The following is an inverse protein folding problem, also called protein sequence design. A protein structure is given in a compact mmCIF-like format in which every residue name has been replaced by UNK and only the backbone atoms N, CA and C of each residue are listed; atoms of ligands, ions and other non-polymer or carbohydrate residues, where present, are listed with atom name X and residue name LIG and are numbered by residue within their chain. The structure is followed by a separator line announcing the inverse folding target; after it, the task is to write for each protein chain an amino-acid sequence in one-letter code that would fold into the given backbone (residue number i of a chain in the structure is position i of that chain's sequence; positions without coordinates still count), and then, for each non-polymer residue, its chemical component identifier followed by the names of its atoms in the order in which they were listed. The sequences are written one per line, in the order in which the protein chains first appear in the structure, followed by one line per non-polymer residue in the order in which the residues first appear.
data_IF_045782478830
#
_entry.id   IF_045782478830
#
_cell.length_a   1.000
_cell.length_b   1.000
_cell.length_c   1.000
_cell.angle_alpha   90.00
_cell.angle_beta   90.00
_cell.angle_gamma   90.00
#
_symmetry.space_group_name_H-M   'P 1'
#
loop_
_entity.id
_entity.type
_entity.pdbx_description
1 polymer ?
#
# COMPACT_ATOMS: atom_id res chain seq x y z
N UNK A 1 -28.13 40.12 15.73
CA UNK A 1 -27.77 40.70 14.49
C UNK A 1 -27.04 39.46 12.91
N UNK A 2 -25.95 38.91 13.75
CA UNK A 2 -25.63 38.16 12.89
C UNK A 2 -26.88 36.75 12.10
N UNK A 3 -27.98 36.68 12.34
CA UNK A 3 -28.57 35.96 11.76
C UNK A 3 -29.09 36.02 10.53
N UNK A 4 -29.18 37.51 9.84
CA UNK A 4 -29.61 37.93 8.75
C UNK A 4 -28.30 38.38 7.95
N UNK A 5 -27.12 37.96 8.30
CA UNK A 5 -26.03 38.27 7.45
C UNK A 5 -25.50 36.90 6.47
N UNK A 6 -25.71 35.52 7.86
CA UNK A 6 -25.73 34.38 7.02
C UNK A 6 -26.58 34.35 6.27
N UNK A 7 -27.84 34.27 6.44
CA UNK A 7 -29.53 34.04 5.53
C UNK A 7 -28.75 34.45 3.87
N UNK A 8 -28.96 36.17 4.08
CA UNK A 8 -28.71 36.66 3.12
C UNK A 8 -27.49 36.28 2.01
N UNK A 9 -26.41 35.57 2.82
CA UNK A 9 -25.30 35.46 1.92
C UNK A 9 -25.48 33.61 1.56
N UNK A 10 -26.01 32.90 2.17
CA UNK A 10 -26.62 31.95 1.36
C UNK A 10 -27.94 31.70 0.53
N UNK A 11 -28.67 32.75 0.45
CA UNK A 11 -29.38 33.41 -0.64
C UNK A 11 -28.18 33.59 -2.09
N UNK A 12 -27.15 34.64 -1.65
CA UNK A 12 -26.55 35.14 -2.60
C UNK A 12 -25.66 33.98 -3.46
N UNK A 13 -25.18 32.91 -2.46
CA UNK A 13 -24.38 31.80 -2.99
C UNK A 13 -25.38 30.97 -3.89
N UNK A 14 -26.70 30.33 -3.36
CA UNK A 14 -27.66 29.76 -4.11
C UNK A 14 -28.12 30.69 -5.83
N UNK A 15 -28.10 32.21 -5.53
CA UNK A 15 -28.07 33.15 -6.90
C UNK A 15 -26.83 32.82 -7.87
N UNK A 16 -25.41 32.64 -7.46
CA UNK A 16 -24.70 32.52 -7.63
C UNK A 16 -24.15 31.34 -8.30
N UNK A 17 -25.25 30.61 -8.05
CA UNK A 17 -25.18 28.67 -8.63
C UNK A 17 -26.08 28.70 -9.68
N UNK A 18 -27.48 29.72 -9.55
CA UNK A 18 -28.57 29.93 -10.46
C UNK A 18 -29.40 29.09 -9.91
N UNK A 19 -29.77 28.83 -8.38
CA UNK A 19 -30.34 28.14 -7.86
C UNK A 19 -31.49 28.97 -7.13
N UNK A 20 -33.16 28.69 -7.30
CA UNK A 20 -33.65 29.30 -7.28
C UNK A 20 -34.19 29.21 -5.35
N UNK A 21 -34.03 28.38 -5.06
CA UNK A 21 -34.46 27.82 -3.52
C UNK A 21 -33.85 26.70 -3.20
N UNK A 22 -33.78 26.48 -1.95
CA UNK A 22 -33.02 25.66 -1.03
C UNK A 22 -33.06 24.59 -1.40
N UNK A 23 -33.93 24.19 -1.78
CA UNK A 23 -34.83 22.97 -2.45
C UNK A 23 -34.12 22.09 -3.67
N UNK A 24 -33.90 23.18 -4.82
CA UNK A 24 -33.31 22.91 -5.60
C UNK A 24 -31.39 22.23 -5.39
N UNK A 25 -31.33 23.06 -4.40
CA UNK A 25 -30.12 22.51 -3.82
C UNK A 25 -29.70 21.06 -3.07
N UNK A 26 -31.10 20.87 -2.18
CA UNK A 26 -31.06 19.30 -1.75
C UNK A 26 -30.78 18.34 -3.05
N UNK A 27 -32.28 18.91 -3.86
CA UNK A 27 -32.12 17.61 -4.76
C UNK A 27 -30.30 17.76 -5.64
N UNK A 28 -30.09 18.64 -5.67
CA UNK A 28 -28.69 19.17 -6.23
C UNK A 28 -27.43 17.80 -5.52
N UNK A 29 -27.35 18.19 -4.65
CA UNK A 29 -26.86 17.44 -3.27
C UNK A 29 -27.14 16.37 -3.36
N UNK A 30 -27.97 15.68 -3.10
CA UNK A 30 -28.76 13.88 -3.96
C UNK A 30 -28.06 13.73 -4.46
N UNK A 31 -28.68 14.26 -6.06
CA UNK A 31 -28.44 13.90 -6.97
C UNK A 31 -26.65 13.74 -7.12
N UNK A 32 -26.00 14.40 -6.55
CA UNK A 32 -24.36 14.52 -6.54
C UNK A 32 -23.86 13.60 -5.72
N UNK A 33 -24.53 13.38 -4.89
CA UNK A 33 -23.62 11.95 -3.95
C UNK A 33 -24.24 10.32 -4.87
N UNK A 34 -25.38 10.79 -5.88
CA UNK A 34 -25.27 9.55 -6.36
C UNK A 34 -24.57 9.82 -7.83
N UNK A 35 -24.54 10.59 -8.30
CA UNK A 35 -23.74 10.69 -9.44
C UNK A 35 -22.12 10.88 -9.48
N UNK A 36 -21.31 11.75 -8.48
CA UNK A 36 -20.65 12.09 -8.43
C UNK A 36 -20.88 13.59 -7.64
N UNK A 37 -19.32 13.77 -6.71
CA UNK A 37 -19.13 14.98 -6.61
C UNK A 37 -18.80 16.11 -7.27
N UNK A 38 -18.53 15.57 -8.47
CA UNK A 38 -17.75 16.62 -9.95
C UNK A 38 -19.34 17.29 -10.30
N UNK A 39 -20.35 16.87 -10.19
CA UNK A 39 -21.83 17.86 -10.13
C UNK A 39 -21.33 19.21 -9.64
N UNK A 40 -21.15 19.12 -8.15
CA UNK A 40 -21.43 19.81 -7.21
C UNK A 40 -20.38 21.42 -7.73
N UNK A 41 -19.06 20.38 -8.30
CA UNK A 41 -17.91 21.35 -9.38
C UNK A 41 -18.60 21.83 -10.19
N UNK A 42 -19.16 21.19 -11.14
CA UNK A 42 -19.26 21.98 -12.51
C UNK A 42 -20.26 23.22 -12.32
N UNK A 43 -21.05 23.36 -10.81
CA UNK A 43 -21.69 24.00 -10.78
C UNK A 43 -20.96 25.52 -10.04
N UNK A 44 -19.79 25.29 -9.79
CA UNK A 44 -19.38 26.41 -9.02
C UNK A 44 -19.77 26.00 -6.89
N UNK A 45 -19.75 25.03 -6.45
CA UNK A 45 -19.95 24.62 -5.00
C UNK A 45 -18.40 23.61 -4.99
N UNK A 46 -17.92 24.42 -4.00
CA UNK A 46 -17.09 23.73 -3.10
C UNK A 46 -16.94 23.21 -1.95
N UNK A 47 -16.79 22.73 -0.78
CA UNK A 47 -16.67 22.67 0.23
C UNK A 47 -16.76 24.02 1.18
N UNK A 48 -16.14 25.23 0.46
CA UNK A 48 -16.14 27.13 1.58
C UNK A 48 -17.96 26.88 1.57
N UNK A 49 -18.56 26.88 -0.12
CA UNK A 49 -19.61 26.99 -0.06
C UNK A 49 -20.87 26.17 0.46
N UNK A 50 -20.51 25.30 0.49
CA UNK A 50 -21.43 24.69 0.99
C UNK A 50 -21.34 24.29 2.25
N UNK A 51 -20.27 24.10 3.06
CA UNK A 51 -20.09 24.85 4.50
C UNK A 51 -20.88 26.22 4.93
N UNK A 52 -21.00 27.25 4.41
CA UNK A 52 -21.60 28.49 4.41
C UNK A 52 -23.33 28.07 4.26
N UNK A 53 -23.74 27.30 3.41
CA UNK A 53 -25.11 26.72 3.26
C UNK A 53 -25.24 25.44 4.15
N UNK A 54 -24.46 25.58 4.98
CA UNK A 54 -24.86 24.10 6.30
C UNK A 54 -24.47 23.15 6.03
N UNK A 55 -23.87 22.81 4.67
CA UNK A 55 -23.61 21.07 4.23
C UNK A 55 -22.03 20.87 5.04
N UNK A 56 -21.93 20.33 5.97
CA UNK A 56 -20.20 20.09 6.74
C UNK A 56 -20.17 18.55 6.23
N UNK A 57 -18.54 18.64 6.53
CA UNK A 57 -18.45 17.13 5.97
C UNK A 57 -18.91 16.32 6.54
N UNK A 58 -19.24 15.61 8.00
CA UNK A 58 -20.21 14.73 8.29
C UNK A 58 -21.80 15.29 8.15
N UNK A 59 -22.38 16.26 7.48
CA UNK A 59 -23.62 16.03 7.17
C UNK A 59 -23.61 15.51 5.51
N UNK A 60 -22.36 15.86 4.45
CA UNK A 60 -22.22 14.93 3.70
C UNK A 60 -22.04 13.36 3.69
N UNK A 61 -21.19 13.70 4.49
CA UNK A 61 -20.98 11.90 4.78
C UNK A 61 -22.02 11.10 5.11
N UNK A 62 -23.42 11.44 6.11
CA UNK A 62 -24.78 11.03 6.03
C UNK A 62 -25.05 10.67 4.90
N UNK A 63 -25.31 11.97 3.64
CA UNK A 63 -25.71 12.02 2.50
C UNK A 63 -25.69 10.92 1.32
N UNK A 64 -24.20 10.49 2.28
CA UNK A 64 -23.53 8.93 1.18
C UNK A 64 -22.60 9.21 0.02
N UNK A 65 -21.90 10.43 0.65
CA UNK A 65 -20.78 10.84 -0.42
C UNK A 65 -19.57 10.23 -0.16
N UNK A 66 -18.69 9.86 -1.41
CA UNK A 66 -17.53 9.03 -0.90
C UNK A 66 -16.74 9.90 -0.58
N UNK A 67 -15.46 9.25 0.59
CA UNK A 67 -13.94 10.09 0.90
C UNK A 67 -13.60 10.57 -0.89
N UNK A 68 -13.46 10.01 -1.76
CA UNK A 68 -13.21 10.99 -2.85
C UNK A 68 -13.97 11.92 -3.42
N UNK A 69 -14.94 11.62 -3.72
CA UNK A 69 -15.81 12.86 -3.77
C UNK A 69 -15.86 14.36 -2.70
N UNK A 70 -15.45 13.99 -1.50
CA UNK A 70 -15.53 14.71 -0.45
C UNK A 70 -14.22 15.43 -0.70
N UNK A 71 -13.14 14.63 -1.35
CA UNK A 71 -11.58 15.27 -1.18
C UNK A 71 -12.21 15.80 -2.54
N UNK A 72 -12.84 15.73 -3.50
CA UNK A 72 -13.05 16.23 -4.35
C UNK A 72 -13.60 18.00 -4.36
N UNK A 73 -14.27 17.90 -3.86
CA UNK A 73 -15.25 19.17 -3.35
C UNK A 73 -14.26 19.91 -2.52
N UNK A 74 -13.16 19.38 -2.16
CA UNK A 74 -12.11 19.81 -1.03
C UNK A 74 -12.01 20.07 0.70
N UNK A 75 -13.63 18.83 0.70
CA UNK A 75 -13.61 19.03 2.39
C UNK A 75 -12.50 18.28 3.29
N UNK A 76 -12.04 17.07 2.22
CA UNK A 76 -11.09 16.63 2.95
C UNK A 76 -9.30 16.90 1.89
N UNK A 77 -8.95 17.07 2.42
CA UNK A 77 -7.18 17.04 2.00
C UNK A 77 -7.35 16.13 1.05
N UNK A 78 -6.67 16.64 -0.41
CA UNK A 78 -6.10 15.76 -1.72
C UNK A 78 -5.55 14.52 -0.75
N UNK A 79 -5.62 13.52 -0.08
CA UNK A 79 -4.36 13.09 0.26
C UNK A 79 -4.14 12.07 -1.23
N UNK A 80 -3.27 12.26 -1.47
CA UNK A 80 -2.04 12.13 -2.71
C UNK A 80 -1.29 10.51 -1.52
N UNK A 81 -1.26 9.88 -2.17
CA UNK A 81 -0.79 8.69 -1.51
C UNK A 81 0.32 9.35 -0.57
N UNK A 82 0.40 8.77 0.38
CA UNK A 82 1.01 9.11 1.68
C UNK A 82 2.65 9.48 1.23
N UNK A 83 2.97 10.97 1.02
CA UNK A 83 4.33 11.47 0.67
C UNK A 83 4.32 12.85 1.44
N UNK A 84 4.78 13.71 2.19
CA UNK A 84 5.52 14.75 2.47
C UNK A 84 4.58 15.13 3.80
N UNK A 85 5.32 14.28 5.10
CA UNK A 85 5.78 15.42 5.92
C UNK A 85 7.45 15.40 6.44
N UNK A 86 7.94 16.21 6.11
CA UNK A 86 8.90 16.97 6.76
C UNK A 86 9.64 15.45 7.39
N UNK A 87 10.72 15.52 6.90
CA UNK A 87 11.67 14.68 7.31
C UNK A 87 13.42 14.70 6.13
N UNK A 88 14.06 14.38 6.85
CA UNK A 88 15.05 14.37 6.06
C UNK A 88 15.97 13.94 4.64
N UNK A 89 14.32 13.02 4.12
CA UNK A 89 15.10 12.01 3.16
C UNK A 89 14.44 12.63 1.72
N UNK A 90 15.05 13.78 1.51
CA UNK A 90 14.83 14.51 0.16
C UNK A 90 15.38 12.79 -0.69
N UNK A 91 14.89 12.56 -1.95
CA UNK A 91 15.22 11.50 -2.71
C UNK A 91 16.34 12.10 -3.32
N UNK A 92 16.64 13.67 -4.15
CA UNK A 92 17.96 13.67 -4.45
C UNK A 92 19.07 13.91 -3.97
N UNK A 93 19.34 13.88 -2.76
CA UNK A 93 20.14 14.04 -1.37
C UNK A 93 20.39 12.18 -1.32
N UNK A 94 19.72 11.56 -1.23
CA UNK A 94 19.84 10.59 -1.01
C UNK A 94 20.80 9.77 -2.45
N UNK A 95 20.10 9.88 -3.22
CA UNK A 95 20.55 9.68 -4.91
C UNK A 95 22.29 10.10 -4.65
N UNK A 96 22.45 11.76 -4.44
CA UNK A 96 23.50 12.03 -4.54
C UNK A 96 24.76 11.39 -3.32
N UNK A 97 24.13 11.63 -2.22
CA UNK A 97 24.99 10.69 -1.03
C UNK A 97 25.49 9.01 -1.83
N UNK A 98 24.20 8.51 -2.65
CA UNK A 98 24.76 7.00 -3.01
C UNK A 98 25.98 7.21 -4.17
N UNK A 99 25.35 8.28 -4.94
CA UNK A 99 26.83 9.13 -6.10
C UNK A 99 27.90 9.29 -5.51
N UNK A 100 28.24 9.63 -4.49
CA UNK A 100 29.16 9.93 -3.55
C UNK A 100 30.01 9.09 -3.10
N UNK A 101 29.34 7.61 -2.88
CA UNK A 101 29.85 6.69 -2.41
C UNK A 101 29.50 6.44 -0.70
N UNK A 102 28.63 7.50 -0.41
CA UNK A 102 29.02 7.27 1.28
C UNK A 102 28.10 6.14 1.30
N UNK A 103 28.56 5.80 2.90
CA UNK A 103 28.93 4.95 3.69
C UNK A 103 27.32 4.69 4.73
N UNK A 104 26.62 3.18 4.77
CA UNK A 104 25.42 3.24 5.77
C UNK A 104 25.74 4.75 6.83
N UNK A 105 26.81 4.48 7.65
CA UNK A 105 27.41 5.02 8.71
C UNK A 105 26.71 6.72 8.25
N UNK A 106 27.04 7.64 7.39
CA UNK A 106 26.78 8.66 7.06
C UNK A 106 24.88 8.89 7.28
N UNK A 107 24.28 7.92 6.24
CA UNK A 107 23.35 8.43 6.07
C UNK A 107 22.51 7.91 7.54
N UNK A 108 23.02 7.08 8.34
CA UNK A 108 22.92 7.47 9.61
C UNK A 108 22.98 7.92 10.56
N UNK A 109 24.18 9.05 10.46
CA UNK A 109 24.34 10.21 11.41
C UNK A 109 23.77 11.31 10.80
N UNK A 110 22.87 11.38 9.21
CA UNK A 110 22.22 12.30 9.04
C UNK A 110 20.90 11.56 9.36
N UNK A 111 20.75 11.09 9.81
CA UNK A 111 18.90 10.96 9.87
C UNK A 111 18.06 9.44 9.19
N UNK A 112 18.79 9.09 7.84
CA UNK A 112 18.38 8.65 6.82
C UNK A 112 17.78 7.31 7.35
N UNK A 113 16.22 6.44 7.35
CA UNK A 113 16.73 5.47 7.70
C UNK A 113 16.09 4.12 5.90
N UNK A 114 15.96 3.19 6.32
CA UNK A 114 16.12 2.06 5.37
C UNK A 114 14.94 2.57 3.95
N UNK A 115 13.54 3.43 5.02
CA UNK A 115 12.47 3.36 4.69
C UNK A 115 12.27 4.88 3.69
N UNK A 116 13.26 5.95 4.45
CA UNK A 116 13.97 6.92 3.18
C UNK A 116 14.30 6.49 2.24
N UNK A 117 15.60 5.43 2.06
CA UNK A 117 16.36 4.88 1.03
C UNK A 117 15.56 4.35 -0.21
N UNK A 118 14.31 3.60 0.24
CA UNK A 118 12.98 3.03 -0.44
C UNK A 118 12.51 4.02 -0.84
N UNK A 119 11.56 5.16 -0.53
CA UNK A 119 11.46 6.20 -0.79
C UNK A 119 11.83 6.79 -2.03
N UNK A 120 13.22 6.52 -1.74
CA UNK A 120 13.63 7.49 -2.98
C UNK A 120 14.42 6.62 -3.92
N UNK A 121 13.77 5.55 -4.14
CA UNK A 121 13.73 4.60 -5.19
C UNK A 121 15.19 3.73 -5.77
N UNK A 122 15.92 3.91 -4.54
CA UNK A 122 17.38 3.36 -4.69
C UNK A 122 16.97 1.79 -4.64
N UNK A 123 17.84 1.24 -5.89
CA UNK A 123 17.81 -0.25 -5.66
C UNK A 123 18.45 -0.91 -4.78
N UNK A 124 18.30 -2.20 -3.86
CA UNK A 124 19.09 -2.55 -2.91
C UNK A 124 20.59 -3.04 -3.05
N UNK A 125 20.83 -3.30 -4.18
CA UNK A 125 21.64 -3.58 -5.04
C UNK A 125 22.69 -2.54 -4.35
N UNK A 126 22.44 -0.86 -4.61
CA UNK A 126 23.20 0.08 -4.62
C UNK A 126 23.31 0.57 -2.69
N UNK A 127 22.30 -0.02 -2.11
CA UNK A 127 21.91 -0.37 -0.66
C UNK A 127 23.15 -0.44 0.12
N UNK A 128 23.52 -2.14 -0.73
CA UNK A 128 24.54 -3.40 -0.28
C UNK A 128 26.04 -2.21 -0.29
N UNK A 129 26.24 -1.87 -1.71
CA UNK A 129 27.20 -1.47 -1.94
C UNK A 129 27.44 -0.36 -0.90
N UNK A 130 26.25 0.54 -0.23
CA UNK A 130 26.75 1.68 0.64
C UNK A 130 26.53 0.93 1.87
N UNK A 131 26.98 0.02 1.99
CA UNK A 131 27.07 -1.26 3.47
C UNK A 131 26.19 -1.05 4.42
N UNK A 132 24.77 -1.09 3.83
CA UNK A 132 23.90 -1.67 4.56
C UNK A 132 23.71 -3.10 4.43
N UNK A 133 22.65 -3.35 5.98
CA UNK A 133 22.88 -4.99 6.13
C UNK A 133 21.93 -5.68 6.06
N UNK A 134 21.59 -6.80 5.63
CA UNK A 134 20.61 -7.07 4.88
C UNK A 134 19.11 -7.41 6.25
N UNK A 135 19.74 -7.37 7.33
CA UNK A 135 19.22 -7.13 8.47
C UNK A 135 18.09 -5.70 8.46
N UNK A 136 18.70 -4.55 8.08
CA UNK A 136 17.86 -3.44 8.29
C UNK A 136 16.84 -3.38 6.94
N UNK A 137 17.85 -4.21 5.45
CA UNK A 137 17.06 -3.99 4.75
C UNK A 137 15.98 -5.10 4.70
N UNK A 138 16.19 -6.10 5.32
CA UNK A 138 14.41 -7.04 6.13
C UNK A 138 13.57 -5.73 6.53
N UNK A 139 13.55 -5.12 6.88
CA UNK A 139 12.84 -4.07 7.53
C UNK A 139 11.78 -3.44 6.57
N UNK A 140 12.70 -3.05 5.84
CA UNK A 140 11.42 -1.95 4.71
C UNK A 140 11.18 -2.75 2.86
N UNK A 141 12.02 -3.23 2.90
CA UNK A 141 12.15 -4.35 1.88
C UNK A 141 11.56 -5.56 1.94
N UNK A 142 10.54 -6.47 0.69
CA UNK A 142 10.29 -7.49 0.19
C UNK A 142 10.99 -8.68 0.27
N UNK A 143 11.05 -9.61 0.88
CA UNK A 143 11.56 -10.72 -0.29
C UNK A 143 11.70 -10.76 -1.03
N UNK A 144 10.60 -10.21 -2.33
CA UNK A 144 10.81 -10.29 -3.51
C UNK A 144 11.96 -9.59 -4.38
N UNK A 145 12.27 -8.49 -3.30
CA UNK A 145 12.89 -7.14 -3.75
C UNK A 145 14.19 -7.93 -3.06
N UNK A 146 14.60 -7.87 -2.48
CA UNK A 146 15.73 -8.95 -1.95
C UNK A 146 16.84 -9.89 -2.49
N UNK A 147 15.52 -10.80 -3.03
CA UNK A 147 15.97 -11.82 -4.02
C UNK A 147 16.28 -11.41 -5.56
N UNK A 148 15.30 -10.44 -6.27
CA UNK A 148 15.91 -9.58 -7.23
C UNK A 148 17.24 -9.07 -7.14
N UNK A 149 17.83 -8.69 -6.06
CA UNK A 149 19.09 -8.23 -5.81
C UNK A 149 20.20 -8.94 -5.59
N UNK A 150 19.66 -10.61 -5.59
CA UNK A 150 20.42 -11.50 -5.48
C UNK A 150 20.89 -12.21 -3.88
N UNK A 151 19.88 -11.82 -3.13
CA UNK A 151 19.82 -12.69 -1.84
C UNK A 151 19.28 -14.12 -2.13
N UNK A 152 20.05 -14.97 -1.88
CA UNK A 152 19.92 -16.79 -1.60
C UNK A 152 18.74 -16.55 -0.58
N UNK A 153 17.81 -17.66 -1.02
CA UNK A 153 16.64 -17.84 -0.03
C UNK A 153 17.39 -18.76 1.93
N UNK A 154 18.89 -18.42 1.47
CA UNK A 154 19.82 -18.99 3.66
C UNK A 154 19.87 -17.86 3.60
N UNK A 155 19.86 -16.44 3.36
CA UNK A 155 19.87 -15.49 3.94
C UNK A 155 18.52 -14.90 4.58
N UNK A 156 17.69 -14.92 2.97
CA UNK A 156 16.64 -14.56 3.50
C UNK A 156 15.59 -15.54 4.81
N UNK A 157 15.94 -16.34 4.90
CA UNK A 157 15.35 -17.30 5.73
C UNK A 157 15.44 -16.98 7.48
N UNK A 158 16.17 -16.41 7.79
CA UNK A 158 16.36 -15.68 9.11
C UNK A 158 15.45 -15.17 9.46
N UNK A 159 15.15 -13.95 8.40
CA UNK A 159 13.98 -12.79 8.21
C UNK A 159 12.43 -12.67 7.63
N UNK A 160 12.56 -13.93 7.30
CA UNK A 160 11.00 -14.16 6.55
C UNK A 160 10.34 -15.09 6.71
N UNK A 161 9.24 -15.46 6.42
CA UNK A 161 8.81 -16.54 6.80
C UNK A 161 8.26 -17.32 5.80
N UNK A 162 8.18 -18.62 5.57
CA UNK A 162 8.38 -19.58 4.62
C UNK A 162 6.92 -19.34 3.40
N UNK A 163 5.95 -18.91 3.97
CA UNK A 163 4.90 -18.16 2.75
C UNK A 163 5.27 -17.00 2.26
N UNK A 164 6.37 -16.11 2.64
CA UNK A 164 6.65 -14.91 2.40
C UNK A 164 7.41 -15.20 1.41
N UNK A 165 8.71 -16.02 1.38
CA UNK A 165 9.71 -16.72 0.39
C UNK A 165 8.87 -17.20 -0.83
N UNK A 166 7.79 -18.53 -0.08
CA UNK A 166 7.01 -18.74 -1.38
C UNK A 166 6.32 -17.64 -2.50
N UNK A 167 5.55 -16.33 -1.72
CA UNK A 167 5.32 -15.37 -2.61
C UNK A 167 6.39 -14.51 -3.19
N UNK A 168 7.24 -14.49 -2.44
CA UNK A 168 8.76 -14.16 -3.73
C UNK A 168 8.95 -14.96 -4.31
N UNK A 169 8.45 -15.54 -4.79
CA UNK A 169 8.75 -16.56 -6.22
C UNK A 169 9.43 -17.83 -5.94
N UNK A 170 10.35 -18.27 -4.57
CA UNK A 170 10.68 -19.70 -4.23
C UNK A 170 10.68 -20.47 -4.65
N UNK A 171 11.00 -21.20 -5.27
CA UNK A 171 10.37 -23.10 -5.69
C UNK A 171 10.23 -24.17 -4.55
N UNK A 172 9.80 -24.98 -4.22
CA UNK A 172 10.39 -26.19 -3.35
C UNK A 172 11.65 -26.50 -3.55
N UNK A 173 12.14 -26.73 -4.70
CA UNK A 173 13.32 -27.00 -4.73
C UNK A 173 14.38 -26.11 -4.36
N UNK A 174 14.35 -24.94 -4.46
CA UNK A 174 14.85 -23.90 -3.54
C UNK A 174 14.83 -23.69 -1.85
N UNK A 175 13.52 -23.83 -1.01
CA UNK A 175 13.49 -24.27 -0.46
C UNK A 175 14.07 -25.31 0.05
N UNK A 176 14.10 -26.79 -0.49
CA UNK A 176 14.82 -28.00 -0.07
C UNK A 176 16.31 -27.51 -0.23
N UNK A 177 17.01 -26.83 -0.90
CA UNK A 177 18.08 -26.22 -0.90
C UNK A 177 18.60 -25.00 0.33
N UNK A 178 17.74 -24.84 0.98
CA UNK A 178 17.70 -23.82 1.88
C UNK A 178 17.43 -25.03 3.31
N UNK A 179 17.55 -25.93 3.35
CA UNK A 179 17.53 -26.80 4.21
C UNK A 179 15.88 -26.77 5.40
N UNK A 180 14.91 -26.44 4.29
CA UNK A 180 13.42 -26.80 4.38
C UNK A 180 12.97 -28.27 4.05
N UNK A 181 12.22 -28.73 5.57
CA UNK A 181 11.53 -30.18 5.34
C UNK A 181 10.57 -30.03 4.25
N UNK A 182 9.92 -31.24 3.73
CA UNK A 182 8.58 -31.75 3.54
C UNK A 182 7.43 -31.19 4.28
N UNK A 183 7.92 -31.37 5.04
CA UNK A 183 6.44 -30.42 5.96
C UNK A 183 6.48 -28.95 6.41
N UNK A 184 7.52 -28.58 5.99
CA UNK A 184 7.61 -27.08 6.12
C UNK A 184 7.06 -26.38 4.86
N UNK A 185 7.44 -27.07 3.76
CA UNK A 185 6.89 -26.94 2.60
C UNK A 185 5.59 -27.54 2.08
N UNK A 186 4.89 -28.16 3.00
CA UNK A 186 3.49 -28.48 2.94
C UNK A 186 2.72 -27.36 4.02
N UNK A 187 3.61 -26.88 4.74
CA UNK A 187 2.66 -25.73 5.87
C UNK A 187 3.21 -24.53 4.98
N UNK A 188 3.67 -24.11 4.44
CA UNK A 188 4.07 -23.26 3.59
C UNK A 188 3.51 -22.79 2.16
N UNK A 189 2.22 -23.94 2.22
CA UNK A 189 1.55 -24.30 1.09
C UNK A 189 1.84 -24.62 -0.23
N UNK A 190 3.01 -25.13 -0.09
CA UNK A 190 3.46 -26.27 -1.35
C UNK A 190 3.13 -27.10 -1.64
N UNK A 191 2.23 -27.46 -2.66
CA UNK A 191 1.20 -28.60 -3.33
C UNK A 191 2.35 -29.78 -3.26
N UNK A 192 2.01 -31.14 -3.08
CA UNK A 192 2.51 -32.17 -3.46
C UNK A 192 3.40 -32.65 -4.53
N UNK A 193 2.69 -32.12 -5.37
CA UNK A 193 3.35 -32.06 -7.06
C UNK A 193 4.83 -31.32 -6.48
N UNK A 194 4.35 -30.50 -6.42
CA UNK A 194 5.73 -29.47 -6.14
C UNK A 194 6.78 -29.28 -5.17
N UNK A 195 6.62 -30.20 -4.04
CA UNK A 195 7.48 -31.35 -3.48
C UNK A 195 7.65 -32.17 -3.93
N UNK A 196 7.16 -32.91 -4.56
CA UNK A 196 7.66 -34.15 -5.36
C UNK A 196 9.04 -33.75 -6.45
N UNK A 197 8.58 -32.53 -7.08
CA UNK A 197 9.46 -32.15 -8.37
C UNK A 197 10.69 -31.26 -6.97
N UNK A 198 10.41 -30.69 -6.32
CA UNK A 198 12.18 -30.56 -5.50
C UNK A 198 13.06 -31.27 -5.34
N UNK A 199 12.66 -32.87 -5.81
CA UNK A 199 13.81 -34.08 -5.93
C UNK A 199 14.13 -34.61 -4.32
N UNK A 200 13.15 -34.26 -3.10
CA UNK A 200 12.76 -34.81 -2.27
C UNK A 200 13.33 -36.51 -2.47
N UNK A 201 13.77 -37.36 -1.61
CA UNK A 201 14.20 -38.93 -1.78
C UNK A 201 12.29 -39.38 -1.43
N UNK A 202 12.38 -40.68 -2.09
CA UNK A 202 11.15 -41.31 -2.09
C UNK A 202 10.87 -41.67 -0.71
N UNK A 203 11.93 -42.16 0.16
CA UNK A 203 11.86 -42.08 1.44
C UNK A 203 11.26 -41.33 2.90
N UNK A 204 11.88 -39.94 1.63
CA UNK A 204 11.23 -38.94 2.79
C UNK A 204 9.69 -37.97 2.41
N UNK A 205 9.01 -38.79 1.37
CA UNK A 205 8.18 -38.24 1.15
C UNK A 205 7.21 -39.14 1.60
N UNK A 206 7.59 -40.70 1.58
CA UNK A 206 7.03 -41.37 2.35
C UNK A 206 6.87 -41.97 4.15
N UNK A 207 7.70 -40.93 4.26
CA UNK A 207 7.88 -40.69 5.76
C UNK A 207 6.70 -39.78 6.05
N UNK A 208 6.20 -38.82 5.04
CA UNK A 208 5.61 -37.33 5.34
C UNK A 208 4.29 -37.99 4.85
N UNK A 209 3.66 -39.31 4.52
CA UNK A 209 2.60 -39.89 3.75
C UNK A 209 2.42 -39.87 2.19
N UNK A 210 3.19 -38.97 1.50
CA UNK A 210 2.98 -38.28 0.25
C UNK A 210 3.11 -39.08 -1.04
N UNK A 211 3.93 -40.59 -0.70
CA UNK A 211 3.98 -42.03 -1.73
C UNK A 211 2.47 -42.79 -1.15
N UNK A 212 2.01 -43.17 -0.08
CA UNK A 212 0.87 -44.28 -0.35
C UNK A 212 0.37 -43.32 -1.20
N UNK A 213 -0.20 -44.34 -2.06
CA UNK A 213 -1.45 -44.37 -3.02
C UNK A 213 -2.78 -44.69 -2.50
N UNK A 214 -3.10 -42.77 -2.41
CA UNK A 214 -4.71 -43.01 -2.32
C UNK A 214 -5.02 -43.20 -3.32
N UNK A 215 -5.16 -44.37 -3.85
CA UNK A 215 -6.54 -44.73 -4.69
C UNK A 215 -7.74 -44.14 -4.37
N UNK A 216 -8.65 -43.13 -4.80
CA UNK A 216 -10.11 -43.10 -4.49
C UNK A 216 -10.03 -42.01 -3.38
N UNK A 217 -9.86 -40.14 -4.08
CA UNK A 217 -10.79 -39.57 -3.61
C UNK A 217 -11.15 -38.35 -4.54
N UNK A 218 -11.96 -38.71 -5.49
CA UNK A 218 -12.70 -38.25 -6.22
C UNK A 218 -13.82 -39.33 -6.43
N UNK A 219 -14.82 -38.61 -6.26
CA UNK A 219 -16.75 -39.44 -6.05
C UNK A 219 -16.73 -39.86 -5.16
N UNK A 220 -17.49 -39.47 -3.45
CA UNK A 220 -19.18 -39.72 -3.97
C UNK A 220 -19.74 -38.19 -2.97
#
# INVERSE_FOLDING_TARGET
MESRSTENRRLEICKSVGLKSEAELFQLVSKAAKAGAELLLQKGLNSAKLGELGYTLPGMQKLGFTTDGLQQLGYLPKTQKAEESDGPGEPAVIRQMIADRCMSGEFLIKGYTIHHLKRAGIPVGDLERAGFQIHELATAFSCGELRRSGYGIRELKRFFRGDELKSAGFDATDMRNAGYSIKDLLRFGYNENQVKTAGFSLNELSREGLTRQTVDRMKS
#
